data_IF_198839255065
#
_entry.id   IF_198839255065
#
_cell.length_a   1.000
_cell.length_b   1.000
_cell.length_c   1.000
_cell.angle_alpha   90.00
_cell.angle_beta   90.00
_cell.angle_gamma   90.00
#
_symmetry.space_group_name_H-M   'P 1'
#
loop_
_entity.id
_entity.type
_entity.pdbx_description
1 polymer ?
#
# COMPACT_ATOMS: atom_id res chain seq x y z
N UNK A 1 3.60 67.55 -27.52
CA UNK A 1 2.02 67.83 -26.79
C UNK A 1 0.95 66.34 -26.16
N UNK A 2 1.00 65.71 -25.07
CA UNK A 2 0.63 65.54 -24.00
C UNK A 2 -0.96 65.88 -24.63
N UNK A 3 -1.83 64.83 -24.00
CA UNK A 3 -2.12 63.98 -22.98
C UNK A 3 -2.98 62.94 -23.19
N UNK A 4 -2.94 61.80 -22.11
CA UNK A 4 -3.56 61.04 -21.37
C UNK A 4 -5.15 61.33 -21.04
N UNK A 5 -5.66 60.15 -21.67
CA UNK A 5 -7.05 59.85 -20.33
C UNK A 5 -7.26 58.03 -21.36
N UNK A 6 -7.00 57.11 -20.87
CA UNK A 6 -7.79 56.70 -19.51
C UNK A 6 -8.70 56.49 -19.08
N UNK A 7 -9.22 54.85 -19.66
CA UNK A 7 -10.15 54.40 -18.48
C UNK A 7 -11.58 54.54 -17.75
N UNK A 8 -12.53 54.40 -18.36
CA UNK A 8 -14.20 53.91 -17.67
C UNK A 8 -14.41 52.64 -18.41
N UNK A 9 -13.99 51.83 -18.20
CA UNK A 9 -14.80 50.48 -17.80
C UNK A 9 -15.31 49.93 -16.58
N UNK A 10 -15.94 49.86 -15.66
CA UNK A 10 -16.57 49.26 -14.71
C UNK A 10 -17.12 47.85 -14.71
N UNK A 11 -16.25 46.69 -14.69
CA UNK A 11 -16.73 45.28 -14.28
C UNK A 11 -16.05 44.95 -13.12
N UNK A 12 -17.05 44.84 -11.63
CA UNK A 12 -17.14 43.98 -10.75
C UNK A 12 -15.87 43.53 -10.17
N UNK A 13 -15.83 43.95 -8.75
CA UNK A 13 -16.08 43.22 -7.48
C UNK A 13 -15.53 41.53 -7.82
N UNK A 14 -13.84 41.80 -7.07
CA UNK A 14 -13.17 40.70 -6.74
C UNK A 14 -14.20 39.85 -5.31
N UNK A 15 -14.55 38.94 -5.78
CA UNK A 15 -15.21 38.03 -4.32
C UNK A 15 -13.88 37.38 -4.06
N UNK A 16 -13.28 37.64 -3.00
CA UNK A 16 -12.39 37.17 -2.27
C UNK A 16 -13.20 35.61 -1.75
N UNK A 17 -13.24 34.54 -2.81
CA UNK A 17 -13.71 33.48 -1.89
C UNK A 17 -13.00 33.06 -0.44
N UNK A 18 -13.70 32.67 0.65
CA UNK A 18 -13.00 32.37 2.26
C UNK A 18 -13.40 30.78 1.95
N UNK A 19 -11.69 30.50 2.45
CA UNK A 19 -11.57 28.87 2.96
C UNK A 19 -10.56 27.76 1.78
N UNK A 20 -9.20 28.15 2.03
CA UNK A 20 -8.79 27.47 2.08
C UNK A 20 -8.75 26.15 1.68
N UNK A 21 -8.71 25.00 1.17
CA UNK A 21 -9.13 23.61 1.32
C UNK A 21 -8.27 23.48 2.55
N UNK A 22 -9.45 23.40 3.82
CA UNK A 22 -8.26 21.88 4.83
C UNK A 22 -7.78 21.16 4.19
N UNK A 23 -6.41 20.85 3.85
CA UNK A 23 -5.31 19.46 4.27
C UNK A 23 -6.12 19.00 5.20
N UNK A 24 -6.57 18.20 4.96
CA UNK A 24 -7.36 17.28 6.07
C UNK A 24 -5.79 16.59 6.46
N UNK A 25 -5.61 16.37 8.14
CA UNK A 25 -4.32 15.85 8.57
C UNK A 25 -4.82 14.06 8.51
N UNK A 26 -3.41 13.89 8.59
CA UNK A 26 -3.88 11.95 8.52
C UNK A 26 -3.95 11.95 10.04
N UNK A 27 -5.08 10.82 9.89
CA UNK A 27 -5.64 10.50 11.11
C UNK A 27 -4.67 8.92 11.80
N UNK A 28 -3.80 9.16 13.25
CA UNK A 28 -2.84 8.21 13.35
C UNK A 28 -3.17 7.05 13.83
N UNK A 29 -3.23 5.97 13.59
CA UNK A 29 -3.30 4.43 14.33
C UNK A 29 -2.57 3.98 14.95
N UNK A 30 -2.55 2.95 15.48
CA UNK A 30 -1.77 2.33 16.52
C UNK A 30 -2.02 0.86 16.34
N UNK A 31 -1.08 -0.03 16.05
CA UNK A 31 -1.20 -1.52 15.93
C UNK A 31 -0.25 -2.24 16.75
N UNK A 32 -0.66 -2.80 17.85
CA UNK A 32 0.40 -4.08 18.25
C UNK A 32 0.02 -5.46 17.35
N UNK A 33 1.32 -5.62 16.51
CA UNK A 33 0.94 -6.95 15.36
C UNK A 33 1.76 -8.00 16.06
N UNK A 34 1.69 -8.77 16.56
CA UNK A 34 2.33 -10.15 16.60
C UNK A 34 2.23 -11.27 15.46
N UNK A 35 3.30 -11.26 14.58
CA UNK A 35 3.42 -12.23 13.53
C UNK A 35 3.83 -13.73 14.47
N UNK A 36 3.34 -14.85 13.74
CA UNK A 36 3.57 -15.85 13.82
C UNK A 36 3.74 -16.65 12.65
N UNK A 37 4.91 -16.56 12.16
CA UNK A 37 5.08 -17.31 10.65
C UNK A 37 5.76 -18.15 10.53
N UNK A 38 5.00 -19.53 10.44
CA UNK A 38 6.23 -20.63 10.92
C UNK A 38 6.51 -21.39 9.26
N UNK A 39 6.53 -20.71 7.99
CA UNK A 39 6.28 -20.79 6.89
C UNK A 39 8.15 -20.22 6.52
N UNK A 40 8.35 -19.04 7.32
CA UNK A 40 9.71 -18.36 7.29
C UNK A 40 10.15 -18.51 8.98
N UNK A 41 9.91 -19.00 9.27
CA UNK A 41 10.36 -18.84 10.91
C UNK A 41 10.51 -17.26 11.65
N UNK A 42 9.11 -16.80 11.61
CA UNK A 42 9.62 -15.39 11.63
C UNK A 42 8.42 -15.21 13.00
N UNK A 43 8.99 -14.88 14.03
CA UNK A 43 8.32 -14.13 15.11
C UNK A 43 8.75 -13.59 15.90
N UNK A 44 7.80 -12.23 15.50
CA UNK A 44 8.44 -10.77 16.52
C UNK A 44 6.74 -10.28 16.62
N UNK A 45 7.30 -9.61 18.07
CA UNK A 45 5.89 -8.59 18.21
C UNK A 45 6.56 -6.75 17.40
N UNK A 46 5.02 -6.23 16.92
CA UNK A 46 5.68 -4.89 15.91
C UNK A 46 4.60 -3.69 16.83
N UNK A 47 5.03 -2.69 17.38
CA UNK A 47 4.26 -1.38 17.72
C UNK A 47 4.40 -0.38 16.62
N UNK A 48 3.47 -0.64 15.98
CA UNK A 48 2.94 0.59 14.50
C UNK A 48 2.34 1.31 14.68
N UNK A 49 2.71 2.56 13.91
CA UNK A 49 1.98 3.38 13.94
C UNK A 49 1.73 3.99 12.64
N UNK A 50 0.47 4.67 12.59
CA UNK A 50 0.08 4.16 10.67
C UNK A 50 -0.59 5.37 10.05
N UNK A 51 0.01 6.32 9.76
CA UNK A 51 -0.82 7.43 9.48
C UNK A 51 -1.75 7.00 8.22
N UNK A 52 -3.36 7.23 8.41
CA UNK A 52 -4.16 7.41 7.56
C UNK A 52 -4.81 8.56 6.83
N UNK A 53 -3.96 8.60 5.05
CA UNK A 53 -4.67 9.77 4.38
C UNK A 53 -5.83 10.26 4.82
N UNK A 54 -6.74 10.89 4.46
CA UNK A 54 -7.95 11.48 4.57
C UNK A 54 -9.11 10.82 3.29
N UNK A 55 -7.96 10.42 2.31
CA UNK A 55 -8.66 9.90 1.06
C UNK A 55 -8.29 8.66 0.74
N UNK A 56 -7.70 7.85 1.68
CA UNK A 56 -7.58 6.55 2.56
C UNK A 56 -8.72 5.70 3.45
N UNK A 57 -9.11 4.59 2.76
CA UNK A 57 -10.09 3.93 3.59
C UNK A 57 -9.07 2.71 4.54
N UNK A 58 -9.84 2.60 5.14
CA UNK A 58 -9.55 1.49 6.65
C UNK A 58 -9.10 0.07 5.75
N UNK A 59 -9.66 -0.22 4.82
CA UNK A 59 -9.64 -1.79 3.93
C UNK A 59 -8.37 -1.46 3.44
N UNK A 60 -7.99 -0.23 2.52
CA UNK A 60 -6.63 0.11 2.28
C UNK A 60 -5.44 -0.40 3.07
N UNK A 61 -5.78 0.65 4.22
CA UNK A 61 -4.69 0.77 5.24
C UNK A 61 -4.60 -0.37 5.93
N UNK A 62 -5.61 -1.40 6.21
CA UNK A 62 -5.30 -2.86 6.79
C UNK A 62 -4.77 -3.87 5.68
N UNK A 63 -5.25 -3.70 4.59
CA UNK A 63 -4.57 -4.25 3.19
C UNK A 63 -2.46 -3.83 3.50
N UNK A 64 -2.32 -2.54 3.61
CA UNK A 64 -0.66 -1.84 3.95
C UNK A 64 -0.52 -3.24 5.52
N UNK A 65 -1.26 -2.89 6.39
CA UNK A 65 -0.74 -3.87 7.27
C UNK A 65 -0.83 -5.21 7.18
N UNK A 66 -1.59 -6.07 6.57
CA UNK A 66 -1.37 -7.34 5.97
C UNK A 66 -0.30 -7.59 5.52
N UNK A 67 0.79 -6.53 4.24
CA UNK A 67 1.18 -6.39 3.82
C UNK A 67 2.55 -6.61 4.20
N UNK A 68 2.93 -5.61 5.55
CA UNK A 68 3.88 -5.17 6.49
C UNK A 68 3.95 -6.66 7.06
N UNK A 69 2.67 -7.38 7.28
CA UNK A 69 2.46 -8.86 8.16
C UNK A 69 3.77 -9.77 7.32
N UNK A 70 2.89 -9.96 6.06
CA UNK A 70 3.48 -10.95 4.96
C UNK A 70 5.08 -10.80 4.91
N UNK A 71 5.52 -9.88 4.61
CA UNK A 71 6.81 -9.10 4.23
C UNK A 71 7.63 -8.75 5.20
N UNK A 72 7.31 -8.97 5.96
CA UNK A 72 7.72 -8.68 7.22
C UNK A 72 9.62 -8.87 7.76
N UNK A 73 10.61 -7.82 7.42
CA UNK A 73 12.01 -7.95 7.82
C UNK A 73 12.36 -7.17 8.73
N UNK A 74 13.70 -7.20 8.29
CA UNK A 74 14.76 -6.25 9.26
C UNK A 74 14.25 -4.71 8.73
N UNK A 75 13.79 -3.71 9.51
CA UNK A 75 13.65 -2.36 8.29
C UNK A 75 12.76 -2.02 7.23
N UNK A 76 11.75 -3.17 6.79
CA UNK A 76 10.63 -2.69 7.22
C UNK A 76 9.60 -1.70 7.79
N UNK A 77 9.08 -0.75 6.41
CA UNK A 77 8.46 0.52 7.54
C UNK A 77 7.74 1.07 6.53
N UNK A 78 6.58 2.28 7.66
CA UNK A 78 5.44 2.34 6.65
C UNK A 78 5.60 3.78 6.32
N UNK A 79 5.46 4.05 4.73
CA UNK A 79 5.89 5.39 4.22
C UNK A 79 4.33 6.28 3.97
N UNK A 80 4.71 7.55 3.59
CA UNK A 80 3.66 8.20 3.10
C UNK A 80 2.98 8.23 2.20
N UNK A 81 2.84 7.12 0.98
CA UNK A 81 2.29 6.58 0.38
C UNK A 81 1.15 7.30 -0.55
N UNK A 82 0.17 7.37 -0.54
CA UNK A 82 -0.77 8.50 -1.46
C UNK A 82 -0.43 9.67 -0.59
N UNK A 83 0.20 10.38 0.21
CA UNK A 83 0.09 11.08 0.35
C UNK A 83 1.71 11.57 -0.18
N UNK A 84 2.60 10.58 -0.63
CA UNK A 84 3.76 11.49 -1.33
C UNK A 84 4.09 10.08 -2.84
N UNK A 85 4.41 10.65 -4.05
CA UNK A 85 4.08 10.20 -4.97
C UNK A 85 5.67 9.56 -5.33
N UNK A 86 6.50 10.06 -4.81
CA UNK A 86 8.21 9.53 -4.46
C UNK A 86 8.56 8.00 -3.75
N UNK A 87 7.61 8.11 -2.59
CA UNK A 87 7.50 6.95 -1.35
C UNK A 87 6.45 5.96 -1.54
N UNK A 88 6.99 4.60 -1.50
CA UNK A 88 5.58 3.45 -1.39
C UNK A 88 4.79 3.34 -0.39
N UNK A 89 4.28 2.56 -0.25
CA UNK A 89 3.08 2.23 0.97
C UNK A 89 4.02 1.87 1.90
N UNK A 90 4.95 0.54 1.70
CA UNK A 90 6.36 0.58 2.91
C UNK A 90 7.43 -0.34 2.12
N UNK A 91 8.73 -0.03 2.61
CA UNK A 91 9.82 0.10 2.35
C UNK A 91 10.72 -0.99 3.26
N UNK A 92 11.50 -1.68 2.83
CA UNK A 92 12.57 -2.07 3.83
C UNK A 92 14.12 -0.93 2.49
N UNK A 93 15.07 -1.16 3.81
CA UNK A 93 16.42 -0.32 2.79
C UNK A 93 17.21 -0.51 3.87
N UNK A 94 18.34 -0.96 2.99
CA UNK A 94 19.87 -1.46 3.47
C UNK A 94 20.27 -0.32 4.40
N UNK A 95 21.97 -0.33 4.62
CA UNK A 95 22.37 0.04 5.45
C UNK A 95 22.85 1.57 5.04
N UNK A 96 23.15 1.48 3.62
CA UNK A 96 23.45 2.52 2.48
C UNK A 96 22.49 3.42 1.91
N UNK A 97 20.97 2.64 2.47
CA UNK A 97 19.75 4.33 2.08
C UNK A 97 19.41 3.06 0.61
N UNK A 98 20.13 2.15 0.09
CA UNK A 98 19.60 1.84 -1.02
C UNK A 98 17.92 0.85 -0.91
N UNK A 99 17.21 0.89 -1.54
CA UNK A 99 15.98 0.49 -1.30
C UNK A 99 16.14 -1.31 -2.05
N UNK A 100 15.65 -2.10 -0.65
CA UNK A 100 15.72 -3.52 -1.03
C UNK A 100 14.23 -3.51 -1.62
N UNK A 101 13.39 -3.39 -0.66
CA UNK A 101 12.06 -4.41 -0.96
C UNK A 101 11.14 -2.96 -1.26
N UNK A 102 10.16 -2.61 -2.04
CA UNK A 102 9.01 -1.68 -2.53
C UNK A 102 8.00 -2.11 -2.30
N UNK A 103 7.03 -1.62 -1.60
CA UNK A 103 5.53 -2.19 -1.52
C UNK A 103 4.77 -1.36 -1.64
N UNK A 104 3.82 -2.19 -3.18
CA UNK A 104 3.10 -1.32 -3.30
C UNK A 104 1.59 -1.63 -3.25
N UNK A 105 0.68 -1.08 -2.25
CA UNK A 105 -0.74 -1.21 -2.27
C UNK A 105 -2.00 -0.63 -3.21
N UNK A 106 -2.53 -1.77 -3.78
CA UNK A 106 -3.77 -0.86 -4.84
C UNK A 106 -3.70 -1.09 -5.98
N UNK A 107 -3.85 -0.59 -7.10
CA UNK A 107 -3.97 -0.69 -8.38
C UNK A 107 -3.16 0.30 -9.29
N UNK A 108 -1.68 0.46 -9.01
CA UNK A 108 -0.86 1.48 -9.48
C UNK A 108 -0.73 1.70 -10.94
N UNK A 109 -0.40 2.84 -11.88
CA UNK A 109 -0.62 2.81 -12.89
C UNK A 109 0.99 2.14 -12.97
N UNK A 110 1.48 1.66 -14.93
CA UNK A 110 2.48 1.33 -15.55
C UNK A 110 3.66 2.08 -15.11
N UNK A 111 3.21 3.85 -15.07
CA UNK A 111 4.57 4.26 -14.50
C UNK A 111 5.02 4.32 -13.62
N UNK A 112 4.40 4.29 -12.18
CA UNK A 112 4.78 4.02 -11.14
C UNK A 112 5.58 2.42 -10.64
N UNK A 113 4.63 1.54 -11.55
CA UNK A 113 5.21 0.21 -11.14
C UNK A 113 6.92 0.04 -11.83
N UNK A 114 6.64 0.89 -13.15
CA UNK A 114 8.46 1.21 -14.35
C UNK A 114 9.52 1.93 -13.17
N UNK A 115 8.71 2.72 -12.52
CA UNK A 115 10.02 3.92 -11.10
C UNK A 115 10.22 3.39 -9.94
N UNK A 116 9.28 2.23 -9.93
CA UNK A 116 9.96 1.47 -8.72
C UNK A 116 10.76 0.33 -8.77
N UNK A 117 10.41 -0.26 -9.86
CA UNK A 117 11.34 -1.60 -10.03
C UNK A 117 12.91 -1.22 -11.00
N UNK A 118 12.93 0.18 -11.04
CA UNK A 118 14.25 0.88 -11.69
C UNK A 118 14.84 1.75 -9.86
N UNK A 119 13.98 1.45 -8.93
CA UNK A 119 15.09 2.32 -7.66
C UNK A 119 15.11 1.31 -6.69
N UNK A 120 14.61 -0.39 -6.69
CA UNK A 120 14.88 -1.42 -5.59
C UNK A 120 15.02 -2.50 -6.01
N UNK A 121 15.68 -3.44 -5.29
CA UNK A 121 15.91 -4.54 -5.56
C UNK A 121 14.61 -5.56 -5.48
N UNK A 122 13.46 -5.40 -5.59
CA UNK A 122 12.40 -6.16 -5.39
C UNK A 122 10.95 -5.12 -5.34
N UNK A 123 10.14 -5.70 -6.11
CA UNK A 123 8.89 -4.77 -6.68
C UNK A 123 8.16 -5.75 -5.79
N UNK A 124 7.03 -4.94 -4.52
CA UNK A 124 6.01 -6.34 -4.64
C UNK A 124 4.27 -5.28 -5.08
N UNK A 125 3.27 -5.26 -5.63
CA UNK A 125 2.46 -4.84 -5.92
C UNK A 125 1.29 -5.42 -5.14
N UNK A 126 0.60 -5.29 -4.16
CA UNK A 126 -1.12 -6.20 -3.80
C UNK A 126 -1.94 -5.50 -3.98
N UNK A 127 -2.66 -5.63 -5.47
CA UNK A 127 -3.79 -5.21 -5.79
C UNK A 127 -4.89 -5.86 -4.90
N UNK A 128 -6.19 -5.16 -4.88
CA UNK A 128 -7.37 -5.83 -4.33
C UNK A 128 -8.25 -4.90 -4.78
N UNK A 129 -9.84 -5.35 -4.44
CA UNK A 129 -11.07 -4.92 -5.29
C UNK A 129 -11.45 -5.96 -6.33
N UNK A 130 -11.50 -7.24 -6.41
CA UNK A 130 -11.87 -7.84 -7.63
C UNK A 130 -11.53 -7.40 -8.85
N UNK A 131 -13.01 -7.42 -9.44
CA UNK A 131 -12.99 -7.25 -10.64
C UNK A 131 -12.27 -6.11 -11.09
N UNK A 132 -12.37 -4.63 -10.00
CA UNK A 132 -11.47 -3.72 -10.61
C UNK A 132 -10.07 -3.88 -11.03
N UNK A 133 -9.56 -4.59 -9.83
CA UNK A 133 -7.50 -5.09 -10.14
C UNK A 133 -7.73 -6.21 -11.15
N UNK A 134 -8.82 -7.11 -11.44
CA UNK A 134 -8.76 -8.06 -13.21
C UNK A 134 -8.63 -6.90 -14.54
N UNK A 135 -9.25 -5.49 -13.93
CA UNK A 135 -9.53 -5.08 -15.48
C UNK A 135 -7.94 -4.17 -15.16
N UNK A 136 -7.57 -3.57 -13.73
CA UNK A 136 -6.39 -2.75 -14.04
C UNK A 136 -5.02 -3.77 -14.54
N UNK A 137 -5.09 -5.16 -13.92
CA UNK A 137 -4.18 -6.17 -14.28
C UNK A 137 -4.01 -6.74 -15.94
N UNK A 138 -5.10 -6.37 -16.93
CA UNK A 138 -5.05 -6.44 -17.99
C UNK A 138 -4.39 -5.53 -19.00
N UNK A 139 -4.64 -4.06 -17.93
CA UNK A 139 -4.06 -3.17 -18.67
C UNK A 139 -2.51 -2.90 -18.40
N UNK A 140 -2.17 -3.41 -17.69
CA UNK A 140 -0.40 -3.17 -17.03
C UNK A 140 -0.18 -4.72 -17.67
N UNK A 141 -0.30 -5.64 -17.54
CA UNK A 141 0.32 -7.00 -17.68
C UNK A 141 1.78 -6.88 -18.75
N UNK A 142 1.18 -6.73 -19.54
CA UNK A 142 2.19 -6.94 -21.34
C UNK A 142 3.62 -5.87 -20.61
N UNK A 143 3.41 -5.08 -20.08
CA UNK A 143 4.39 -4.41 -19.61
C UNK A 143 5.38 -4.44 -18.60
N UNK A 144 4.44 -4.90 -17.74
CA UNK A 144 4.82 -5.35 -15.88
C UNK A 144 5.21 -7.10 -16.03
N UNK A 145 5.14 -7.96 -17.11
CA UNK A 145 5.49 -9.43 -17.07
C UNK A 145 7.21 -9.01 -17.32
N UNK A 146 7.33 -8.01 -18.14
CA UNK A 146 8.94 -7.93 -18.48
C UNK A 146 9.68 -7.72 -17.65
N UNK A 147 9.15 -6.95 -16.27
CA UNK A 147 9.76 -6.77 -15.48
C UNK A 147 10.53 -7.66 -14.35
N UNK A 148 11.85 -7.91 -14.65
CA UNK A 148 12.35 -8.99 -13.79
C UNK A 148 12.27 -9.23 -12.36
N UNK A 149 12.19 -8.14 -11.52
CA UNK A 149 12.02 -7.63 -9.51
C UNK A 149 10.47 -7.39 -9.63
N UNK A 150 9.91 -7.85 -10.38
CA UNK A 150 8.45 -7.12 -9.78
C UNK A 150 7.76 -8.74 -9.68
N UNK A 151 6.87 -8.79 -8.60
CA UNK A 151 6.01 -9.60 -8.08
C UNK A 151 4.40 -9.19 -8.03
N UNK A 152 3.47 -9.72 -8.46
CA UNK A 152 2.38 -9.12 -8.51
C UNK A 152 1.14 -10.23 -8.09
N UNK A 153 0.59 -9.61 -6.69
CA UNK A 153 -0.42 -10.59 -5.84
C UNK A 153 -1.48 -9.62 -6.23
N UNK A 154 -2.59 -10.45 -6.53
CA UNK A 154 -4.21 -9.90 -6.19
C UNK A 154 -5.07 -10.41 -4.95
N UNK A 155 -5.48 -10.22 -3.86
CA UNK A 155 -6.63 -10.19 -2.54
C UNK A 155 -7.76 -10.91 -3.49
N UNK A 156 -8.06 -11.73 -2.77
CA UNK A 156 -9.43 -12.62 -2.72
C UNK A 156 -10.44 -11.12 -2.84
N UNK A 157 -11.44 -10.72 -3.26
CA UNK A 157 -13.04 -9.75 -3.18
C UNK A 157 -13.08 -9.13 -1.79
N UNK A 158 -13.28 -10.28 -0.95
CA UNK A 158 -13.84 -9.79 0.26
C UNK A 158 -12.59 -9.93 0.93
N UNK A 159 -11.31 -9.97 0.83
CA UNK A 159 -10.50 -9.81 2.03
C UNK A 159 -10.25 -8.54 2.65
N UNK A 160 -9.76 -7.88 1.48
CA UNK A 160 -9.95 -6.08 1.57
C UNK A 160 -11.15 -5.73 2.79
N UNK A 161 -12.29 -5.78 2.30
CA UNK A 161 -13.58 -5.45 3.35
C UNK A 161 -13.28 -6.51 4.54
N UNK A 162 -13.08 -7.84 4.63
CA UNK A 162 -13.05 -7.93 6.06
C UNK A 162 -12.14 -7.41 6.91
N UNK A 163 -10.40 -7.44 6.40
CA UNK A 163 -9.20 -6.54 7.25
C UNK A 163 -9.81 -5.53 7.49
N UNK A 164 -10.29 -4.49 6.49
CA UNK A 164 -10.69 -3.10 6.95
C UNK A 164 -12.03 -3.25 7.91
N UNK A 165 -12.64 -4.38 8.05
CA UNK A 165 -13.75 -4.37 9.89
C UNK A 165 -12.51 -4.43 10.83
N UNK A 166 -11.69 -4.98 11.09
CA UNK A 166 -10.67 -5.22 11.63
C UNK A 166 -10.09 -3.71 12.49
N UNK A 167 -10.33 -2.76 11.58
CA UNK A 167 -9.42 -1.18 12.39
C UNK A 167 -10.70 -0.71 13.05
N UNK A 168 -9.63 -0.72 14.47
CA UNK A 168 -9.90 0.30 15.57
C UNK A 168 -8.50 1.23 15.71
N UNK A 169 -8.95 2.17 16.46
CA UNK A 169 -8.06 3.69 16.49
C UNK A 169 -6.61 2.62 17.30
N UNK A 170 -6.96 2.06 18.55
CA UNK A 170 -5.75 0.81 18.64
C UNK A 170 -6.07 -0.26 18.46
N UNK A 171 -5.18 -0.82 17.91
CA UNK A 171 -5.55 -2.64 17.60
C UNK A 171 -4.62 -2.68 18.16
N UNK A 172 -4.73 -4.27 18.52
CA UNK A 172 -3.86 -5.49 18.97
C UNK A 172 -4.14 -6.77 17.12
N UNK A 173 -3.44 -7.14 16.89
CA UNK A 173 -3.77 -7.73 15.60
C UNK A 173 -2.51 -9.04 15.65
N UNK A 174 -3.32 -10.14 15.42
CA UNK A 174 -1.95 -11.04 15.48
C UNK A 174 -2.58 -12.07 13.86
N UNK A 175 -0.88 -11.93 13.45
CA UNK A 175 -0.97 -12.23 11.71
C UNK A 175 -0.27 -14.07 11.95
N UNK A 176 -0.87 -15.14 11.59
CA UNK A 176 -0.47 -16.42 11.25
C UNK A 176 -0.08 -16.45 9.73
N UNK A 177 1.03 -17.24 9.84
CA UNK A 177 0.91 -17.82 8.14
C UNK A 177 1.69 -19.21 8.49
N UNK A 178 1.24 -19.96 7.81
CA UNK A 178 1.74 -21.33 7.74
C UNK A 178 1.12 -21.76 6.48
N UNK A 179 1.78 -23.23 6.21
CA UNK A 179 1.61 -24.24 4.75
C UNK A 179 1.08 -22.98 3.67
N UNK A 180 1.95 -21.92 3.41
CA UNK A 180 1.34 -21.06 2.45
C UNK A 180 0.02 -19.82 2.73
N UNK A 181 -0.84 -20.10 3.69
CA UNK A 181 -2.35 -19.72 4.25
C UNK A 181 -1.57 -18.79 5.56
N UNK A 182 -2.26 -17.30 4.98
CA UNK A 182 -2.20 -16.52 6.22
C UNK A 182 -3.69 -15.87 6.60
N UNK A 183 -3.70 -15.63 8.25
CA UNK A 183 -4.54 -15.31 8.83
C UNK A 183 -4.32 -13.94 9.81
N UNK A 184 -5.08 -13.14 9.82
CA UNK A 184 -5.29 -11.77 10.46
C UNK A 184 -6.36 -11.57 11.34
N UNK A 185 -6.41 -11.49 12.58
CA UNK A 185 -7.61 -11.64 13.88
C UNK A 185 -6.87 -10.50 14.60
N UNK A 186 -8.08 -10.39 15.38
CA UNK A 186 -7.67 -9.76 17.13
C UNK A 186 -7.85 -10.69 18.21
N UNK A 187 -8.16 -10.66 19.29
CA UNK A 187 -8.59 -11.30 20.59
C UNK A 187 -9.89 -11.62 19.82
N UNK A 188 -10.47 -10.63 20.17
CA UNK A 188 -12.54 -10.93 20.02
C UNK A 188 -13.22 -10.92 18.66
N UNK A 189 -12.40 -10.88 17.32
CA UNK A 189 -13.03 -11.44 16.43
C UNK A 189 -12.39 -12.30 15.63
N UNK A 190 -13.44 -13.30 14.97
CA UNK A 190 -12.68 -14.70 13.82
C UNK A 190 -11.52 -13.57 12.93
N UNK A 191 -10.57 -14.59 12.70
CA UNK A 191 -8.99 -14.44 11.75
C UNK A 191 -9.92 -14.20 10.57
N UNK A 192 -9.53 -13.57 10.08
CA UNK A 192 -9.73 -13.14 8.30
C UNK A 192 -8.80 -13.68 7.38
N UNK A 193 -9.03 -14.78 6.83
CA UNK A 193 -8.39 -15.75 6.11
C UNK A 193 -7.82 -14.82 4.85
N UNK A 194 -6.62 -14.46 4.89
CA UNK A 194 -5.81 -13.64 3.55
C UNK A 194 -5.71 -14.50 2.54
N UNK A 195 -6.66 -14.55 1.53
CA UNK A 195 -6.01 -15.29 0.49
C UNK A 195 -5.39 -14.63 -0.66
N UNK A 196 -4.89 -14.84 -1.63
CA UNK A 196 -4.52 -14.27 -2.85
C UNK A 196 -3.99 -15.20 -4.01
N UNK A 197 -3.78 -14.57 -4.66
CA UNK A 197 -3.00 -14.88 -6.34
C UNK A 197 -1.72 -14.35 -7.06
N UNK A 198 -1.00 -15.22 -7.06
CA UNK A 198 0.03 -14.67 -7.92
C UNK A 198 -0.17 -14.31 -8.87
N UNK A 199 -0.16 -13.41 -9.64
CA UNK A 199 -0.98 -12.72 -10.83
C UNK A 199 0.67 -12.63 -11.65
N UNK A 200 2.25 -12.37 -11.23
CA UNK A 200 3.31 -12.31 -11.76
C UNK A 200 4.21 -12.98 -10.77
N UNK A 201 4.97 -13.83 -10.40
CA UNK A 201 6.09 -13.63 -9.70
C UNK A 201 7.49 -13.22 -10.59
N UNK A 202 8.37 -12.54 -9.93
CA UNK A 202 9.29 -12.24 -9.92
C UNK A 202 10.40 -12.90 -10.50
N UNK A 203 11.40 -12.81 -11.53
CA UNK A 203 12.21 -13.69 -12.48
C UNK A 203 13.13 -14.33 -11.15
N UNK A 204 13.67 -13.27 -10.36
CA UNK A 204 14.80 -13.47 -9.22
C UNK A 204 13.86 -13.82 -7.46
N UNK A 205 12.58 -13.97 -7.80
CA UNK A 205 12.36 -14.10 -6.57
C UNK A 205 12.85 -15.89 -6.20
N UNK A 206 13.43 -15.45 -5.12
CA UNK A 206 13.46 -16.82 -4.57
C UNK A 206 12.40 -17.57 -4.69
N UNK A 207 12.58 -18.80 -4.93
CA UNK A 207 11.31 -19.50 -4.96
C UNK A 207 10.56 -19.56 -3.33
N UNK A 208 9.53 -18.85 -3.44
CA UNK A 208 8.58 -18.91 -2.33
C UNK A 208 8.58 -20.16 -1.71
N UNK A 209 8.16 -20.59 -0.69
CA UNK A 209 7.93 -21.89 0.12
C UNK A 209 6.16 -22.22 -0.31
N UNK A 210 6.41 -21.53 -1.68
CA UNK A 210 4.93 -21.19 -1.98
C UNK A 210 4.79 -21.92 -3.41
N UNK A 211 4.69 -22.72 -3.12
CA UNK A 211 4.55 -23.82 -4.42
C UNK A 211 3.35 -24.10 -4.25
N UNK A 212 2.08 -23.96 -4.53
CA UNK A 212 0.44 -24.39 -5.02
C UNK A 212 0.33 -24.50 -6.27
N UNK A 213 0.34 -25.67 -6.79
CA UNK A 213 -0.28 -26.07 -8.21
C UNK A 213 -1.42 -25.22 -8.90
#
# INVERSE_FOLDING_TARGET
MARYADSLFTIRSAFAGPGCSMALKSTIYKAELQIADMDRHYYADHSLTIALHPSETNERMMVRVAAFALFAQERLEFCKGLSDIDEPDLWAKDLTGAIDTWIEVGQPDERRIAKASGRANEVIVIAYGGRTSDIWWQGVRNKVERMRNVTVWSLGEDVAPALGALAERTMRLQCTVQDNAAWLGTETADAVPIEWTVLKAAANARPAAHGGR
#
